data_IF_552231175237
#
_entry.id   IF_552231175237
#
_cell.length_a   1.000
_cell.length_b   1.000
_cell.length_c   1.000
_cell.angle_alpha   90.00
_cell.angle_beta   90.00
_cell.angle_gamma   90.00
#
_symmetry.space_group_name_H-M   'P 1'
#
loop_
_entity.id
_entity.type
_entity.pdbx_description
1 polymer ?
#
# COMPACT_ATOMS: atom_id res chain seq x y z
N UNK A 1 8.72 2.34 16.29
CA UNK A 1 8.67 1.80 15.23
C UNK A 1 7.83 2.46 14.39
N UNK A 2 8.59 2.42 12.77
CA UNK A 2 8.27 3.54 11.56
C UNK A 2 7.14 2.79 11.14
N UNK A 3 5.98 3.62 11.26
CA UNK A 3 4.72 3.36 10.81
C UNK A 3 4.27 3.23 9.45
N UNK A 4 5.41 3.51 8.42
CA UNK A 4 5.55 2.94 7.34
C UNK A 4 6.21 2.19 6.58
N UNK A 5 5.54 0.94 6.84
CA UNK A 5 5.80 -0.63 5.84
C UNK A 5 5.67 -0.18 4.50
N UNK A 6 7.11 -0.93 3.91
CA UNK A 6 6.90 -1.15 2.24
C UNK A 6 6.74 -2.73 2.11
N UNK A 7 5.73 -2.21 1.05
CA UNK A 7 5.60 -4.23 0.39
C UNK A 7 6.84 -4.05 -0.34
N UNK A 8 7.22 -5.64 -0.23
CA UNK A 8 8.33 -6.02 -0.88
C UNK A 8 7.55 -6.77 -1.95
N UNK A 9 6.49 -7.46 -2.51
CA UNK A 9 6.28 -7.93 -3.36
C UNK A 9 4.95 -7.53 -3.70
N UNK A 10 4.07 -6.89 -5.09
CA UNK A 10 2.75 -6.71 -5.66
C UNK A 10 2.17 -7.94 -5.04
N UNK A 11 1.16 -7.86 -4.30
CA UNK A 11 -0.02 -8.97 -4.42
C UNK A 11 -0.54 -9.41 -5.57
N UNK A 12 -0.36 -8.71 -6.90
CA UNK A 12 -1.03 -8.99 -7.57
C UNK A 12 -0.45 -9.89 -8.79
N UNK A 13 1.17 -9.67 -9.43
CA UNK A 13 1.81 -10.66 -9.91
C UNK A 13 3.02 -11.14 -9.38
N UNK A 14 3.30 -10.89 -7.82
CA UNK A 14 4.81 -11.27 -7.14
C UNK A 14 6.39 -9.87 -7.27
N UNK A 15 5.83 -9.42 -8.67
CA UNK A 15 7.15 -8.56 -8.83
C UNK A 15 7.26 -7.35 -7.83
N UNK A 16 8.46 -6.77 -7.76
CA UNK A 16 9.19 -6.12 -6.69
C UNK A 16 9.26 -4.92 -7.29
N UNK A 17 9.01 -4.97 -8.59
CA UNK A 17 8.78 -2.82 -9.13
C UNK A 17 7.89 -2.18 -8.43
N UNK A 18 7.92 -1.63 -7.36
CA UNK A 18 6.75 -0.84 -6.70
C UNK A 18 7.32 0.64 -6.40
N UNK A 19 6.34 1.12 -6.81
CA UNK A 19 6.33 2.82 -6.12
C UNK A 19 5.70 3.09 -5.22
N UNK A 20 5.67 4.56 -4.82
CA UNK A 20 4.74 5.05 -3.78
C UNK A 20 3.77 5.57 -4.35
N UNK A 21 2.24 5.76 -4.67
CA UNK A 21 1.45 6.09 -5.09
C UNK A 21 0.44 7.05 -4.39
N UNK A 22 0.73 8.42 -4.80
CA UNK A 22 -0.45 8.70 -3.52
C UNK A 22 -2.16 9.02 -4.82
N UNK A 23 -2.68 8.06 -4.28
CA UNK A 23 -4.30 8.43 -4.79
C UNK A 23 -4.91 9.56 -4.31
N UNK A 24 -6.10 9.35 -4.55
CA UNK A 24 -7.02 11.13 -3.81
C UNK A 24 -7.35 11.06 -2.47
N UNK A 25 -7.12 11.99 -1.29
CA UNK A 25 -7.61 12.23 -0.29
C UNK A 25 -8.56 10.87 0.06
N UNK A 26 -8.41 10.20 0.88
CA UNK A 26 -9.67 9.23 1.48
C UNK A 26 -10.22 9.99 2.51
N UNK A 27 -11.27 9.49 3.12
CA UNK A 27 -12.00 9.77 3.95
C UNK A 27 -11.27 9.91 5.44
N UNK A 28 -9.78 8.96 4.95
CA UNK A 28 -8.69 9.37 6.76
C UNK A 28 -8.06 11.10 6.77
N UNK A 29 -8.21 11.77 5.77
CA UNK A 29 -7.99 13.26 6.06
C UNK A 29 -6.86 13.23 5.24
N UNK A 30 -6.10 14.27 5.06
CA UNK A 30 -5.09 14.94 4.33
C UNK A 30 -3.95 14.53 4.59
N UNK A 31 -3.62 12.83 5.11
CA UNK A 31 -2.52 12.29 5.57
C UNK A 31 -2.61 10.60 4.56
N UNK A 32 -3.36 10.50 3.29
CA UNK A 32 -3.73 9.15 3.12
C UNK A 32 -2.08 8.22 2.50
N UNK A 33 -1.33 8.11 3.37
CA UNK A 33 -0.25 7.07 3.18
C UNK A 33 -0.58 5.66 3.07
N UNK A 34 0.22 5.33 1.87
CA UNK A 34 0.09 3.77 2.01
C UNK A 34 -0.26 3.27 0.44
N UNK A 35 -0.85 4.15 -0.54
CA UNK A 35 -0.85 3.46 -1.48
C UNK A 35 0.20 3.59 -3.07
N UNK A 36 0.29 2.65 -3.66
CA UNK A 36 1.85 1.62 -4.07
C UNK A 36 1.10 1.71 -5.79
N UNK A 37 2.12 1.38 -6.73
CA UNK A 37 1.65 1.24 -8.33
C UNK A 37 2.68 0.41 -8.21
N UNK A 38 2.67 -0.63 -9.01
CA UNK A 38 3.58 -1.74 -9.52
C UNK A 38 3.56 -1.62 -11.21
N UNK A 39 5.03 -0.99 -11.25
CA UNK A 39 5.22 -1.34 -13.14
C UNK A 39 4.93 -2.23 -13.68
N UNK A 40 5.25 -3.39 -13.04
CA UNK A 40 5.81 -4.73 -14.28
C UNK A 40 3.49 -5.18 -14.54
N UNK A 41 2.77 -4.99 -13.85
CA UNK A 41 1.34 -5.18 -13.90
C UNK A 41 0.52 -3.93 -13.83
N UNK A 42 0.79 -2.68 -14.10
CA UNK A 42 0.01 -1.74 -13.62
C UNK A 42 -1.48 -1.51 -13.02
N UNK A 43 -0.98 -1.66 -11.58
CA UNK A 43 -2.20 -1.83 -10.65
C UNK A 43 -1.79 -1.22 -9.91
N UNK A 44 -2.50 0.05 -9.11
CA UNK A 44 -2.09 0.31 -7.85
C UNK A 44 -2.85 0.01 -6.54
N UNK A 45 -2.82 -0.38 -5.31
CA UNK A 45 -3.08 -0.62 -4.08
C UNK A 45 -2.67 0.48 -3.20
N UNK A 46 -3.45 -0.26 -1.81
CA UNK A 46 -3.82 0.65 -0.86
C UNK A 46 -3.74 -0.39 0.59
N UNK A 47 -2.35 -0.12 1.02
CA UNK A 47 -1.87 -0.71 2.63
C UNK A 47 -2.97 0.23 3.71
N UNK A 48 -3.09 -0.84 4.68
CA UNK A 48 -3.73 -0.52 6.06
C UNK A 48 -3.37 -1.16 6.89
N UNK A 49 -2.97 -0.46 8.08
CA UNK A 49 -2.35 -1.37 9.41
C UNK A 49 -3.94 -1.62 9.59
N UNK A 50 -4.40 -2.85 10.12
CA UNK A 50 -5.93 -2.97 10.78
C UNK A 50 -4.89 -3.67 12.19
N UNK A 51 -3.90 -3.73 12.89
CA UNK A 51 -3.60 -4.44 14.74
C UNK A 51 -2.80 -5.62 13.54
N UNK A 52 -2.77 -5.79 15.49
CA UNK A 52 -1.87 -7.74 15.53
C UNK A 52 -2.97 -8.43 15.97
N UNK A 53 -2.89 -9.60 15.40
CA UNK A 53 -3.38 -11.23 15.96
C UNK A 53 -4.98 -11.04 15.27
N UNK A 54 -5.58 -10.16 14.51
CA UNK A 54 -6.59 -9.61 13.87
C UNK A 54 -7.34 -10.62 13.22
N UNK A 55 -8.20 -11.34 13.38
CA UNK A 55 -9.30 -12.69 13.21
C UNK A 55 -10.34 -11.59 12.14
N UNK A 56 -10.22 -11.48 11.52
CA UNK A 56 -11.35 -10.99 10.47
C UNK A 56 -12.30 -12.32 9.69
#
# INVERSE_FOLDING_TARGET
MSTRAVPFHCPYCGDEDLEPYEGEPDAAGPAAHGGWYCRSCARAFKLKFLGIGVKI
#
